data_IF_856557590024
#
_entry.id   IF_856557590024
#
_cell.length_a   1.000
_cell.length_b   1.000
_cell.length_c   1.000
_cell.angle_alpha   90.00
_cell.angle_beta   90.00
_cell.angle_gamma   90.00
#
_symmetry.space_group_name_H-M   'P 1'
#
loop_
_entity.id
_entity.type
_entity.pdbx_description
1 polymer ?
#
# COMPACT_ATOMS: atom_id res chain seq x y z
N UNK A 1 20.98 68.07 2.04
CA UNK A 1 20.73 66.54 2.01
C UNK A 1 19.30 65.69 1.98
N UNK A 2 19.90 64.43 0.88
CA UNK A 2 18.62 63.85 0.49
C UNK A 2 17.87 63.24 1.03
N UNK A 3 16.68 63.12 1.39
CA UNK A 3 15.70 62.08 1.92
C UNK A 3 15.91 61.05 1.03
N UNK A 4 16.55 59.55 1.25
CA UNK A 4 16.22 58.57 0.34
C UNK A 4 14.59 57.90 0.65
N UNK A 5 13.53 57.69 -0.44
CA UNK A 5 12.25 56.87 -0.42
C UNK A 5 12.64 55.54 -0.50
N UNK A 6 12.61 54.53 0.50
CA UNK A 6 12.38 53.32 0.16
C UNK A 6 10.98 52.93 -0.11
N UNK A 7 10.67 52.63 -1.61
CA UNK A 7 9.68 51.59 -2.19
C UNK A 7 9.56 49.75 -1.35
N UNK A 8 9.25 49.99 -0.50
CA UNK A 8 9.04 48.31 -0.30
C UNK A 8 7.80 47.52 -1.40
N UNK A 9 8.64 47.30 -2.42
CA UNK A 9 7.56 46.11 -3.17
C UNK A 9 7.47 44.60 -2.79
N UNK A 10 6.26 44.53 -1.87
CA UNK A 10 5.81 43.23 -1.49
C UNK A 10 5.19 42.04 -2.43
N UNK A 11 6.29 41.83 -3.17
CA UNK A 11 6.08 40.66 -3.94
C UNK A 11 5.18 39.35 -2.84
N UNK A 12 4.14 39.28 -2.79
CA UNK A 12 2.77 38.34 -2.50
C UNK A 12 3.24 36.97 -3.15
N UNK A 13 3.89 36.25 -3.27
CA UNK A 13 4.36 35.32 -4.01
C UNK A 13 3.22 34.31 -3.76
N UNK A 14 2.10 34.00 -4.07
CA UNK A 14 0.90 32.86 -4.08
C UNK A 14 1.55 32.28 -4.75
N UNK A 15 2.05 30.93 -3.49
CA UNK A 15 2.34 29.45 -4.67
C UNK A 15 0.59 29.52 -4.73
N UNK A 16 0.56 28.82 -6.15
CA UNK A 16 -0.53 28.19 -6.61
C UNK A 16 -0.23 26.65 -6.32
N UNK A 17 -0.57 26.18 -5.39
CA UNK A 17 -0.46 24.42 -4.91
C UNK A 17 -1.26 24.02 -5.98
N UNK A 18 -1.30 23.88 -7.49
CA UNK A 18 -1.56 23.22 -8.34
C UNK A 18 -1.55 21.11 -7.71
N UNK A 19 -2.86 21.02 -7.31
CA UNK A 19 -2.73 19.56 -6.88
C UNK A 19 -2.75 19.21 -8.52
N UNK A 20 -0.99 18.83 -8.68
CA UNK A 20 -0.99 17.33 -10.12
C UNK A 20 -1.49 16.59 -8.80
N UNK A 21 -2.74 15.79 -9.21
CA UNK A 21 -2.93 14.67 -9.27
C UNK A 21 -2.26 13.70 -10.18
N UNK A 22 -1.01 12.92 -9.26
CA UNK A 22 -0.41 12.36 -10.36
C UNK A 22 -0.83 11.15 -11.15
N UNK A 23 -0.61 10.71 -12.65
CA UNK A 23 -1.30 9.78 -13.44
C UNK A 23 -1.33 9.11 -12.81
N UNK A 24 -2.88 7.91 -13.01
CA UNK A 24 -2.71 6.82 -12.82
C UNK A 24 -1.57 5.86 -13.90
N UNK A 25 -0.49 5.47 -12.80
CA UNK A 25 -0.39 4.33 -13.77
C UNK A 25 -0.60 2.93 -14.01
N UNK A 26 -0.84 1.91 -14.79
CA UNK A 26 -1.45 0.48 -14.94
C UNK A 26 -0.25 -0.18 -15.31
N UNK A 27 -0.23 -1.54 -14.81
CA UNK A 27 0.81 -2.51 -14.98
C UNK A 27 -0.35 -3.85 -15.17
N UNK A 28 0.56 -5.10 -16.12
CA UNK A 28 0.22 -6.16 -16.55
C UNK A 28 1.36 -6.83 -15.82
N UNK A 29 1.22 -7.89 -15.03
CA UNK A 29 2.57 -8.87 -15.02
C UNK A 29 1.84 -10.66 -15.15
N UNK A 30 2.63 -11.15 -15.89
CA UNK A 30 2.66 -12.99 -15.73
C UNK A 30 3.82 -13.23 -15.66
N UNK A 31 3.42 -14.23 -14.53
CA UNK A 31 4.67 -14.41 -13.49
C UNK A 31 4.34 -16.25 -13.89
N UNK A 32 5.15 -16.98 -14.91
CA UNK A 32 4.78 -18.86 -15.29
C UNK A 32 6.41 -19.31 -13.98
N UNK A 33 6.04 -20.30 -13.10
CA UNK A 33 7.05 -21.28 -12.70
C UNK A 33 6.58 -22.54 -12.99
N UNK A 34 7.84 -23.60 -14.21
CA UNK A 34 6.87 -24.55 -14.31
C UNK A 34 7.16 -25.34 -13.05
N UNK A 35 6.25 -26.47 -12.53
CA UNK A 35 6.27 -27.35 -11.96
C UNK A 35 6.11 -29.02 -11.86
N UNK A 36 6.65 -30.01 -10.60
CA UNK A 36 6.25 -31.53 -11.41
C UNK A 36 5.00 -31.47 -12.02
N UNK A 37 3.86 -30.68 -11.55
CA UNK A 37 2.24 -30.64 -11.86
C UNK A 37 2.05 -30.18 -12.47
N UNK A 38 2.55 -29.21 -13.64
CA UNK A 38 2.12 -28.47 -14.98
C UNK A 38 2.82 -27.02 -14.41
N UNK A 39 2.56 -26.01 -14.68
CA UNK A 39 2.59 -24.46 -14.74
C UNK A 39 1.81 -24.05 -13.66
N UNK A 40 2.62 -23.09 -12.77
CA UNK A 40 1.89 -22.08 -11.75
C UNK A 40 2.05 -20.76 -11.91
N UNK A 41 0.53 -20.35 -12.73
CA UNK A 41 1.13 -18.92 -13.69
C UNK A 41 0.13 -17.60 -12.38
N UNK A 42 1.20 -16.99 -12.37
CA UNK A 42 0.48 -15.58 -11.55
C UNK A 42 0.36 -14.49 -12.16
N UNK A 43 -0.96 -14.09 -12.46
CA UNK A 43 -1.65 -13.08 -13.14
C UNK A 43 -1.96 -11.84 -12.57
N UNK A 44 -1.44 -10.67 -12.76
CA UNK A 44 -1.62 -9.82 -12.28
C UNK A 44 -2.23 -8.57 -12.99
N UNK A 45 -3.14 -7.73 -12.52
CA UNK A 45 -3.20 -6.22 -12.94
C UNK A 45 -2.81 -5.40 -11.60
N UNK A 46 -2.23 -4.04 -11.91
CA UNK A 46 -2.20 -3.25 -11.17
C UNK A 46 -2.31 -1.68 -11.77
N UNK A 47 -3.08 -0.97 -11.15
CA UNK A 47 -3.16 0.40 -10.63
C UNK A 47 -2.16 0.88 -9.63
N UNK A 48 -1.08 1.97 -9.77
CA UNK A 48 -0.56 2.91 -8.53
C UNK A 48 -1.27 4.70 -8.83
N UNK A 49 -1.29 5.56 -8.26
CA UNK A 49 -1.20 6.60 -8.04
C UNK A 49 -0.20 7.51 -6.88
N UNK A 50 0.11 8.31 -7.05
CA UNK A 50 0.58 8.93 -6.00
C UNK A 50 -0.38 10.71 -5.24
N UNK A 51 -0.72 10.38 -4.06
CA UNK A 51 -1.57 11.59 -3.65
C UNK A 51 -0.92 12.17 -2.47
N UNK A 52 -0.99 13.54 -2.48
CA UNK A 52 -0.27 13.50 -0.59
C UNK A 52 0.98 13.47 -0.05
N UNK A 53 1.95 12.85 -0.79
CA UNK A 53 2.98 12.12 -0.51
C UNK A 53 2.92 10.77 0.02
N UNK A 54 1.30 10.05 -0.34
CA UNK A 54 1.40 8.53 -0.34
C UNK A 54 1.28 8.24 -1.52
N UNK A 55 2.14 7.02 -1.66
CA UNK A 55 1.79 6.17 -2.76
C UNK A 55 0.55 4.75 -2.58
N UNK A 56 -0.56 4.89 -3.53
CA UNK A 56 -1.29 3.89 -3.49
C UNK A 56 -1.45 2.76 -4.62
N UNK A 57 -1.92 1.75 -4.67
CA UNK A 57 -1.24 0.73 -5.46
C UNK A 57 -2.50 -0.43 -5.15
N UNK A 58 -3.39 -0.59 -6.46
CA UNK A 58 -4.04 -1.82 -5.97
C UNK A 58 -3.80 -2.95 -7.28
N UNK A 59 -3.88 -4.25 -6.62
CA UNK A 59 -3.32 -5.56 -7.31
C UNK A 59 -4.44 -6.20 -7.46
N UNK A 60 -5.16 -6.60 -8.88
CA UNK A 60 -6.01 -7.76 -8.61
C UNK A 60 -4.93 -9.16 -9.73
N UNK A 61 -4.80 -10.03 -8.94
CA UNK A 61 -4.30 -11.58 -9.05
C UNK A 61 -5.45 -12.85 -9.19
N UNK A 62 -4.98 -13.42 -9.84
CA UNK A 62 -5.31 -14.71 -10.33
C UNK A 62 -4.12 -15.76 -10.34
N UNK A 63 -3.81 -16.71 -8.70
CA UNK A 63 -2.63 -18.11 -9.13
C UNK A 63 -3.22 -19.04 -9.77
N UNK A 64 -3.32 -19.72 -10.65
CA UNK A 64 -3.85 -21.13 -11.07
C UNK A 64 -2.64 -22.07 -11.77
N UNK A 65 -3.11 -23.34 -10.80
CA UNK A 65 -2.26 -24.42 -11.75
C UNK A 65 -2.75 -24.88 -12.99
N UNK A 66 -1.90 -24.93 -14.11
CA UNK A 66 -2.42 -24.98 -15.38
C UNK A 66 -1.89 -26.44 -16.34
N UNK A 67 -2.25 -27.38 -16.84
CA UNK A 67 -1.43 -28.03 -17.69
C UNK A 67 -0.14 -27.54 -18.33
N UNK A 68 -0.79 -26.86 -19.69
CA UNK A 68 0.25 -26.15 -20.29
C UNK A 68 0.54 -24.45 -20.30
N UNK A 69 1.43 -24.04 -20.77
CA UNK A 69 2.03 -22.75 -20.24
C UNK A 69 0.87 -22.09 -20.95
N UNK A 70 0.16 -22.04 -22.28
CA UNK A 70 -0.60 -21.30 -22.78
C UNK A 70 -1.60 -20.80 -21.94
N UNK A 71 -2.03 -22.26 -20.98
CA UNK A 71 -3.42 -21.85 -20.64
C UNK A 71 -3.15 -20.71 -19.26
N UNK A 72 -1.50 -20.34 -19.00
CA UNK A 72 -1.40 -18.81 -18.12
C UNK A 72 -2.37 -17.24 -18.81
N UNK A 73 -2.16 -17.87 -20.55
CA UNK A 73 -3.18 -16.49 -20.64
C UNK A 73 -4.31 -16.38 -20.83
N UNK A 74 -4.94 -15.27 -19.72
CA UNK A 74 -6.59 -14.98 -19.70
C UNK A 74 -7.15 -14.36 -20.71
N UNK A 75 -8.61 -14.67 -21.19
CA UNK A 75 -8.70 -14.01 -22.07
C UNK A 75 -9.85 -12.59 -20.92
N UNK A 76 -10.70 -13.57 -19.99
CA UNK A 76 -10.88 -12.49 -18.98
C UNK A 76 -10.47 -12.41 -17.71
N UNK A 77 -9.39 -11.49 -17.43
CA UNK A 77 -9.33 -11.55 -15.83
C UNK A 77 -10.33 -11.54 -14.58
N UNK A 78 -11.05 -10.25 -15.26
CA UNK A 78 -12.48 -10.00 -14.17
C UNK A 78 -12.81 -11.30 -13.39
N UNK A 79 -13.40 -12.18 -13.89
CA UNK A 79 -13.81 -13.39 -13.64
C UNK A 79 -13.18 -14.53 -12.62
N UNK A 80 -12.00 -14.23 -13.05
CA UNK A 80 -11.22 -15.39 -12.34
C UNK A 80 -10.01 -14.62 -11.40
N UNK A 81 -10.21 -13.38 -10.92
CA UNK A 81 -9.35 -12.61 -9.73
C UNK A 81 -9.63 -13.49 -8.85
N UNK A 82 -8.81 -14.04 -8.00
CA UNK A 82 -9.22 -14.81 -6.86
C UNK A 82 -8.45 -13.88 -5.20
N UNK A 83 -7.75 -12.61 -5.82
CA UNK A 83 -6.95 -12.38 -4.61
C UNK A 83 -6.92 -10.80 -4.84
N UNK A 84 -7.16 -9.79 -4.36
CA UNK A 84 -7.43 -8.70 -4.33
C UNK A 84 -6.11 -7.67 -3.68
N UNK A 85 -5.12 -7.15 -3.33
CA UNK A 85 -4.47 -6.27 -2.55
C UNK A 85 -4.06 -4.86 -2.74
N UNK A 86 -4.30 -4.10 -1.98
CA UNK A 86 -4.48 -2.34 -1.41
C UNK A 86 -3.04 -2.37 -1.07
N UNK A 87 -2.27 -1.63 -1.27
CA UNK A 87 -0.89 -1.41 -0.81
C UNK A 87 -0.83 0.22 -0.92
N UNK A 88 -0.59 0.69 0.70
CA UNK A 88 -0.34 1.97 1.04
C UNK A 88 1.14 2.28 1.54
N UNK A 89 1.67 3.23 0.47
CA UNK A 89 2.88 3.70 1.10
C UNK A 89 3.10 5.11 1.61
N UNK A 90 3.75 5.19 2.37
CA UNK A 90 4.13 6.82 2.75
C UNK A 90 5.55 6.70 3.66
N UNK A 91 6.21 7.85 3.12
CA UNK A 91 7.60 8.26 3.35
C UNK A 91 7.78 9.76 3.95
N UNK A 92 8.41 10.18 4.67
CA UNK A 92 8.98 11.14 5.27
C UNK A 92 10.21 10.79 5.75
N UNK A 93 11.18 12.10 6.23
CA UNK A 93 12.82 12.03 6.87
C UNK A 93 12.57 11.33 7.86
N UNK A 94 11.23 11.45 8.73
CA UNK A 94 12.09 10.37 9.70
C UNK A 94 10.59 9.16 9.93
N UNK A 95 9.58 8.65 9.07
CA UNK A 95 9.03 7.84 9.16
C UNK A 95 8.51 7.45 7.79
N UNK A 96 8.56 5.78 7.95
CA UNK A 96 8.26 5.46 6.86
C UNK A 96 6.83 4.28 7.43
N UNK A 97 5.62 4.04 6.70
CA UNK A 97 4.74 3.35 6.78
C UNK A 97 3.98 2.55 5.63
N UNK A 98 3.75 1.37 6.11
CA UNK A 98 3.59 0.25 4.89
C UNK A 98 2.28 -0.47 5.17
N UNK A 99 1.24 -0.54 4.23
CA UNK A 99 0.20 -1.34 4.58
C UNK A 99 -0.11 -2.11 3.50
N UNK A 100 -0.75 -3.68 3.66
CA UNK A 100 -0.70 -4.09 2.49
C UNK A 100 -2.30 -4.95 2.79
N UNK A 101 -3.31 -4.94 2.25
CA UNK A 101 -4.56 -5.13 3.02
C UNK A 101 -5.11 -6.17 1.17
N UNK A 102 -4.79 -7.70 1.59
CA UNK A 102 -5.48 -8.27 1.18
C UNK A 102 -6.89 -8.98 1.01
N UNK A 103 -7.79 -9.47 0.05
CA UNK A 103 -8.96 -9.74 0.20
C UNK A 103 -8.78 -10.72 -0.78
N UNK A 104 -9.61 -11.82 -0.10
CA UNK A 104 -9.49 -13.69 -1.07
C UNK A 104 -10.83 -13.41 -1.46
N UNK A 105 -11.24 -14.28 -2.55
CA UNK A 105 -12.93 -13.97 -3.48
C UNK A 105 -13.40 -14.94 -2.15
N UNK A 106 -14.61 -14.00 -2.43
CA UNK A 106 -15.80 -14.63 -1.50
C UNK A 106 -15.73 -14.17 0.17
N UNK A 107 -14.43 -12.91 0.56
CA UNK A 107 -14.47 -12.34 0.96
C UNK A 107 -15.62 -10.91 1.57
N UNK A 108 -16.51 -11.29 2.86
CA UNK A 108 -17.02 -9.87 2.77
C UNK A 108 -16.62 -8.39 3.15
N UNK A 109 -15.75 -7.98 3.87
CA UNK A 109 -14.69 -7.00 4.30
C UNK A 109 -14.75 -6.22 2.79
N UNK A 110 -15.14 -4.91 2.98
CA UNK A 110 -15.22 -3.67 1.72
C UNK A 110 -15.77 -4.15 0.28
N UNK A 111 -17.11 -4.06 0.57
CA UNK A 111 -17.56 -4.10 -0.20
C UNK A 111 -17.29 -3.33 -1.94
N UNK A 112 -16.99 -2.21 -1.83
CA UNK A 112 -16.67 -1.48 -2.61
C UNK A 112 -15.18 -1.66 -3.54
N UNK A 113 -14.63 -2.54 -3.24
CA UNK A 113 -13.38 -2.90 -3.72
C UNK A 113 -14.24 -4.24 -4.69
N UNK A 114 -15.06 -4.32 -4.71
CA UNK A 114 -15.99 -5.52 -5.72
C UNK A 114 -15.58 -5.05 -7.05
N UNK A 115 -16.12 -3.44 -7.23
CA UNK A 115 -16.11 -3.14 -8.39
C UNK A 115 -15.27 -2.50 -8.90
N UNK A 116 -13.59 -2.89 -8.10
CA UNK A 116 -12.40 -2.04 -8.70
C UNK A 116 -11.85 -3.77 -9.87
N UNK A 117 -12.54 -4.21 -10.37
CA UNK A 117 -11.94 -4.61 -11.85
C UNK A 117 -11.70 -4.58 -12.85
N UNK A 118 -10.98 -4.97 -13.79
CA UNK A 118 -10.88 -4.24 -15.08
C UNK A 118 -10.04 -2.78 -15.08
N UNK A 119 -9.33 -2.66 -14.41
CA UNK A 119 -8.55 -1.32 -14.00
C UNK A 119 -8.22 -0.53 -14.83
N UNK A 120 -7.59 -1.41 -16.05
CA UNK A 120 -6.96 -0.77 -17.21
C UNK A 120 -8.15 0.20 -18.35
N UNK A 121 -9.66 -0.55 -18.12
CA UNK A 121 -10.66 -0.04 -18.10
C UNK A 121 -11.74 1.39 -18.00
N UNK A 122 -11.36 0.98 -16.04
CA UNK A 122 -11.87 1.86 -15.66
C UNK A 122 -11.26 3.65 -15.06
N UNK A 123 -10.58 3.60 -16.53
CA UNK A 123 -9.55 5.55 -16.50
C UNK A 123 -10.23 6.22 -16.91
N UNK A 124 -11.59 6.75 -16.20
CA UNK A 124 -12.16 7.66 -16.13
C UNK A 124 -11.85 8.94 -15.23
N UNK A 125 -11.79 9.95 -15.60
CA UNK A 125 -11.09 11.18 -14.83
C UNK A 125 -11.41 11.22 -13.72
N UNK A 126 -12.65 10.87 -13.32
CA UNK A 126 -12.88 11.41 -12.30
C UNK A 126 -12.91 9.53 -11.10
N UNK A 127 -12.40 8.67 -11.12
CA UNK A 127 -12.02 7.52 -10.57
C UNK A 127 -11.14 7.39 -9.80
N UNK A 128 -9.94 7.98 -10.07
CA UNK A 128 -8.82 8.82 -9.68
C UNK A 128 -8.91 9.27 -7.92
N UNK A 129 -9.91 10.35 -7.75
CA UNK A 129 -10.70 10.82 -6.43
C UNK A 129 -11.31 9.81 -5.59
N UNK A 130 -12.34 8.97 -6.18
CA UNK A 130 -13.11 8.16 -5.75
C UNK A 130 -12.29 6.82 -5.60
N UNK A 131 -11.45 6.59 -6.18
CA UNK A 131 -10.32 4.92 -5.48
C UNK A 131 -9.35 5.97 -4.62
N UNK A 132 -8.78 6.63 -4.65
CA UNK A 132 -7.98 7.42 -3.25
C UNK A 132 -8.95 7.55 -2.08
N UNK A 133 -10.11 8.35 -2.42
CA UNK A 133 -10.86 8.59 -0.89
C UNK A 133 -11.54 6.88 -0.51
N UNK A 134 -11.60 6.05 -1.41
CA UNK A 134 -11.93 4.77 -0.99
C UNK A 134 -11.50 3.74 -0.24
N UNK A 135 -9.83 4.19 -1.05
CA UNK A 135 -8.45 3.54 0.18
C UNK A 135 -8.20 4.44 1.30
N UNK A 136 -8.75 6.04 1.27
CA UNK A 136 -8.20 7.20 2.79
C UNK A 136 -9.41 6.40 3.66
N UNK A 137 -10.49 5.94 3.61
CA UNK A 137 -11.36 5.24 4.57
C UNK A 137 -11.15 3.73 4.84
N UNK A 138 -9.74 3.22 4.62
CA UNK A 138 -9.20 2.26 4.51
C UNK A 138 -8.30 2.13 6.54
N UNK A 139 -8.38 1.50 7.52
CA UNK A 139 -7.77 1.98 8.50
C UNK A 139 -6.10 1.68 8.27
N UNK A 140 -5.69 2.05 7.06
CA UNK A 140 -4.26 1.96 7.14
C UNK A 140 -2.79 2.22 7.50
N UNK A 141 -3.19 3.70 8.26
CA UNK A 141 -2.40 4.77 8.67
C UNK A 141 -1.08 4.37 9.60
N UNK A 142 -1.98 3.02 10.38
CA UNK A 142 -1.11 2.63 11.43
C UNK A 142 -0.35 3.07 12.98
N UNK A 143 -1.52 3.96 12.98
CA UNK A 143 -1.42 4.86 14.15
C UNK A 143 -1.38 4.24 15.38
N UNK A 144 -2.56 3.23 15.13
CA UNK A 144 -2.61 2.17 16.47
C UNK A 144 -2.78 0.68 16.10
N UNK A 145 -2.25 0.19 16.92
CA UNK A 145 -2.14 -1.14 16.40
C UNK A 145 -3.29 -2.01 17.11
N UNK A 146 -4.33 -1.70 17.55
CA UNK A 146 -5.99 -2.22 17.24
C UNK A 146 -6.47 -2.38 16.34
N UNK A 147 -6.43 -1.44 14.92
CA UNK A 147 -6.74 -1.21 13.43
C UNK A 147 -6.40 -2.86 13.30
N UNK A 148 -5.50 -3.20 13.52
CA UNK A 148 -5.26 -4.55 12.91
C UNK A 148 -5.68 -5.73 12.69
N UNK A 149 -6.59 -5.64 13.85
CA UNK A 149 -7.38 -7.37 13.97
C UNK A 149 -9.19 -6.81 13.96
N UNK A 150 -9.12 -5.59 13.11
CA UNK A 150 -10.83 -5.49 12.90
C UNK A 150 -11.55 -5.44 11.49
N UNK A 151 -10.84 -5.40 10.66
CA UNK A 151 -10.94 -5.16 8.97
C UNK A 151 -12.03 -6.56 8.34
N UNK A 152 -11.93 -7.65 8.80
CA UNK A 152 -12.71 -8.39 8.38
C UNK A 152 -11.93 -8.78 6.68
N UNK A 153 -10.42 -8.30 6.71
CA UNK A 153 -9.84 -9.05 5.56
C UNK A 153 -9.33 -10.25 5.74
N UNK A 154 -9.06 -11.25 4.47
CA UNK A 154 -8.52 -12.35 4.78
C UNK A 154 -6.97 -12.49 5.43
N UNK A 155 -6.29 -11.22 4.80
CA UNK A 155 -4.91 -11.00 5.31
C UNK A 155 -4.34 -9.14 5.59
N UNK A 156 -3.89 -9.08 6.42
CA UNK A 156 -3.25 -7.71 6.63
C UNK A 156 -1.94 -7.36 7.27
N UNK A 157 -1.36 -6.99 6.35
CA UNK A 157 0.02 -6.57 6.90
C UNK A 157 0.17 -5.34 7.32
N UNK A 158 1.19 -4.76 8.16
CA UNK A 158 1.38 -3.31 8.29
C UNK A 158 2.67 -3.17 9.10
N UNK A 159 3.29 -2.17 8.70
CA UNK A 159 4.60 -1.86 9.38
C UNK A 159 4.81 -0.48 9.05
N UNK A 160 5.73 -0.08 10.36
CA UNK A 160 5.80 1.21 10.83
C UNK A 160 7.26 1.53 10.95
N UNK A 161 8.23 2.09 10.27
CA UNK A 161 9.53 2.05 10.76
C UNK A 161 9.93 3.71 10.94
N UNK A 162 10.45 4.07 12.36
CA UNK A 162 11.33 5.30 12.11
C UNK A 162 12.80 5.61 12.27
N UNK A 163 13.07 6.24 11.94
CA UNK A 163 15.01 6.57 11.50
C UNK A 163 15.00 7.72 11.98
N UNK A 164 15.50 7.52 13.61
CA UNK A 164 16.28 8.98 14.51
C UNK A 164 17.50 8.68 14.54
N UNK A 165 18.89 9.38 13.56
CA UNK A 165 19.82 9.68 14.46
C UNK A 165 20.57 8.57 14.10
N UNK A 166 20.48 7.58 12.85
CA UNK A 166 21.10 6.39 13.16
C UNK A 166 20.60 5.06 13.54
N UNK A 167 19.37 5.38 14.21
CA UNK A 167 18.77 4.19 15.10
C UNK A 167 17.69 4.28 14.52
N UNK A 168 16.95 2.60 13.96
CA UNK A 168 15.64 2.22 13.43
C UNK A 168 15.15 2.24 14.57
N UNK A 169 13.66 1.97 15.02
CA UNK A 169 13.01 1.16 15.24
C UNK A 169 12.03 0.78 14.09
N UNK A 170 11.43 -0.32 14.36
CA UNK A 170 10.09 -0.94 13.20
C UNK A 170 9.34 -1.57 14.31
N UNK A 171 7.90 -1.78 13.83
CA UNK A 171 6.84 -2.82 14.77
C UNK A 171 6.12 -3.06 13.19
N UNK A 172 5.73 -4.07 13.42
CA UNK A 172 5.16 -4.97 12.19
C UNK A 172 4.23 -5.77 12.41
N UNK A 173 3.31 -6.43 11.63
CA UNK A 173 2.71 -7.42 11.64
C UNK A 173 3.61 -8.82 11.86
N UNK A 174 3.40 -9.56 13.00
CA UNK A 174 4.39 -10.45 12.89
C UNK A 174 3.97 -12.21 13.32
N UNK A 175 3.40 -13.34 12.59
CA UNK A 175 2.95 -14.57 13.15
C UNK A 175 1.62 -14.17 13.53
N UNK A 176 0.82 -13.83 13.25
CA UNK A 176 -0.85 -13.72 14.02
C UNK A 176 -0.63 -12.74 14.91
N UNK A 177 0.50 -11.88 15.49
CA UNK A 177 0.51 -10.81 16.65
C UNK A 177 1.45 -9.49 15.95
N UNK A 178 2.16 -9.61 16.63
CA UNK A 178 2.94 -8.10 16.26
C UNK A 178 4.40 -8.60 16.47
N UNK A 179 5.76 -7.45 15.82
CA UNK A 179 6.95 -7.83 16.30
C UNK A 179 7.25 -6.05 16.12
N UNK A 180 7.95 -5.87 17.60
CA UNK A 180 8.46 -4.47 17.44
C UNK A 180 10.33 -4.97 17.66
N UNK A 181 11.28 -3.93 17.07
CA UNK A 181 12.75 -4.19 16.84
C UNK A 181 12.95 -2.73 16.80
N UNK A 182 13.80 -2.76 18.02
CA UNK A 182 15.20 -1.39 17.75
C UNK A 182 16.44 -2.21 17.66
N UNK A 183 16.96 -1.18 16.35
CA UNK A 183 18.39 -1.64 15.68
C UNK A 183 18.96 -0.37 15.52
N UNK A 184 20.73 -0.58 15.61
CA UNK A 184 21.46 0.46 14.88
C UNK A 184 22.51 -0.29 14.44
N UNK A 185 23.89 0.66 13.59
CA UNK A 185 24.82 0.27 13.20
C UNK A 185 25.45 -1.08 13.85
N UNK A 186 25.30 -1.10 14.96
CA UNK A 186 26.18 -2.51 15.70
C UNK A 186 24.97 -3.66 15.51
N UNK A 187 23.73 -3.42 15.48
CA UNK A 187 22.89 -4.74 15.49
C UNK A 187 21.63 -4.50 15.84
N UNK A 188 20.69 -5.17 16.32
CA UNK A 188 19.20 -5.28 16.66
C UNK A 188 19.61 -5.23 18.62
N UNK A 189 19.35 -4.33 19.23
CA UNK A 189 19.17 -3.79 20.56
C UNK A 189 17.74 -4.75 21.17
N UNK A 190 17.04 -4.74 20.93
CA UNK A 190 15.81 -5.05 21.07
C UNK A 190 14.81 -5.52 20.19
N UNK A 191 14.30 -6.95 20.72
CA UNK A 191 13.19 -7.59 19.77
C UNK A 191 12.19 -8.15 20.83
N UNK A 192 10.83 -7.32 20.35
CA UNK A 192 9.76 -7.83 21.06
C UNK A 192 8.59 -7.87 20.79
N UNK A 193 7.43 -8.95 20.75
CA UNK A 193 6.35 -9.82 20.42
C UNK A 193 5.16 -9.30 21.34
N UNK A 194 4.23 -9.11 20.26
CA UNK A 194 2.73 -9.43 21.66
C UNK A 194 2.02 -9.77 20.62
N UNK A 195 0.87 -10.34 21.15
CA UNK A 195 -0.24 -10.98 20.75
C UNK A 195 -1.31 -9.78 20.42
N UNK A 196 -1.55 -8.27 21.04
CA UNK A 196 -2.76 -7.78 21.20
C UNK A 196 -1.76 -6.06 21.20
N UNK A 197 -0.77 -6.08 20.71
CA UNK A 197 -0.55 -4.64 20.77
C UNK A 197 -0.10 -3.81 22.03
N UNK A 198 -0.35 -4.32 23.33
CA UNK A 198 -0.60 -3.73 24.58
C UNK A 198 0.44 -4.07 25.65
N UNK A 199 1.21 -5.54 25.22
CA UNK A 199 1.66 -6.66 26.02
C UNK A 199 2.90 -6.71 25.25
N UNK A 200 3.74 -6.54 25.47
CA UNK A 200 5.05 -6.89 25.15
C UNK A 200 6.09 -7.66 25.76
N UNK A 201 6.77 -8.81 24.91
CA UNK A 201 7.22 -9.65 25.90
C UNK A 201 8.83 -9.69 24.46
N UNK A 202 10.00 -10.35 25.20
CA UNK A 202 10.89 -11.05 24.51
C UNK A 202 10.30 -11.72 23.46
N UNK A 203 10.80 -11.55 22.20
CA UNK A 203 10.38 -12.82 21.47
C UNK A 203 11.70 -13.95 21.48
#
# INVERSE_FOLDING_TARGET
MKTLRIVVSATLTAALLSSCSSPFIYEENLQVEETASGYLCDIAESISTEHNGKEYKMVNQVNRLVETKRECQLENLAGDINTRSVYVHEQNDQWQYDSQLTFVKGAEGFPFLKEWVLLKQNKKDHVDLVFINSLEALPYAFDRVTEMKSAGTSYWLKSRVNTLKGEESRMQSFKGGYRYTEENTQGILLEQCSQNGLQWFDC
#
